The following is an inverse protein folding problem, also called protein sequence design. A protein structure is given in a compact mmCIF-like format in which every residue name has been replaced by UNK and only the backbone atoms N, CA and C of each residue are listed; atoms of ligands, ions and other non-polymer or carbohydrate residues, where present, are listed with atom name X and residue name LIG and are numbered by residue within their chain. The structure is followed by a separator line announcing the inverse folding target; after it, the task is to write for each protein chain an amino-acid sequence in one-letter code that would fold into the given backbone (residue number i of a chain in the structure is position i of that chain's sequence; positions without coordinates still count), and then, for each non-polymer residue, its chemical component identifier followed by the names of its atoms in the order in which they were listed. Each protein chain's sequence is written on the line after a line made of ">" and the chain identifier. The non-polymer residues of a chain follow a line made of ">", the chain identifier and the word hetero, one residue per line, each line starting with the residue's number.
data_IF_378333994965
#
_entry.id   IF_378333994965
#
_cell.length_a   1.000
_cell.length_b   1.000
_cell.length_c   1.000
_cell.angle_alpha   90.00
_cell.angle_beta   90.00
_cell.angle_gamma   90.00
#
_symmetry.space_group_name_H-M   'P 1'
#
loop_
_entity.id
_entity.type
_entity.pdbx_description
1 polymer ?
#
# COMPACT_ATOMS: atom_id res chain seq x y z
N UNK A 1 -10.09 6.33 -28.34
CA UNK A 1 -8.77 6.58 -28.65
C UNK A 1 -8.62 4.90 -28.43
N UNK A 2 -7.84 4.48 -29.26
CA UNK A 2 -7.38 3.03 -29.37
C UNK A 2 -6.06 2.72 -28.45
N UNK A 3 -6.14 3.12 -27.20
CA UNK A 3 -4.20 3.80 -26.90
C UNK A 3 -4.78 2.36 -25.37
N UNK A 4 -4.19 1.67 -25.61
CA UNK A 4 -4.32 0.73 -23.75
C UNK A 4 -3.67 1.28 -22.62
N UNK A 5 -4.37 1.18 -22.13
CA UNK A 5 -4.06 2.01 -20.54
C UNK A 5 -3.78 0.46 -19.78
N UNK A 6 -2.94 1.28 -19.12
CA UNK A 6 -2.26 0.19 -17.85
C UNK A 6 -1.65 0.73 -16.41
N UNK A 7 -2.31 0.81 -15.78
CA UNK A 7 -2.29 1.57 -14.65
C UNK A 7 -0.56 0.99 -13.18
N UNK A 8 -0.23 1.54 -12.90
CA UNK A 8 0.80 1.32 -12.03
C UNK A 8 0.31 1.88 -10.88
N UNK A 9 -0.60 0.23 -9.87
CA UNK A 9 -0.43 0.54 -8.40
C UNK A 9 0.46 0.62 -7.53
N UNK A 10 0.36 1.13 -6.75
CA UNK A 10 1.44 1.64 -5.56
C UNK A 10 1.06 0.80 -4.18
N UNK A 11 -0.31 0.90 -4.23
CA UNK A 11 -0.98 -0.04 -3.02
C UNK A 11 -0.68 -1.64 -2.63
N UNK A 12 -0.68 -2.29 -1.84
CA UNK A 12 -0.75 -3.31 -1.67
C UNK A 12 -1.94 -4.05 -2.61
N UNK A 13 -1.54 -5.15 -2.79
CA UNK A 13 -3.00 -6.27 -3.55
C UNK A 13 -3.55 -7.06 -3.03
N UNK A 14 -3.40 -6.95 -1.05
CA UNK A 14 -4.41 -6.87 -0.10
C UNK A 14 -5.20 -5.76 -0.05
N UNK A 15 -4.59 -4.58 -0.26
CA UNK A 15 -5.63 -3.25 -0.28
C UNK A 15 -6.44 -2.96 -1.73
N UNK A 16 -5.59 -3.26 -2.83
CA UNK A 16 -6.17 -3.07 -3.84
C UNK A 16 -7.61 -4.29 -4.07
N UNK A 17 -7.42 -5.69 -3.77
CA UNK A 17 -8.49 -6.83 -3.22
C UNK A 17 -9.51 -5.73 -2.68
N UNK A 18 -8.89 -4.95 -1.71
CA UNK A 18 -10.22 -4.58 -0.73
C UNK A 18 -11.12 -3.69 -1.63
N UNK A 19 -10.01 -3.19 -2.64
CA UNK A 19 -11.57 -1.76 -3.30
C UNK A 19 -11.79 -2.56 -4.62
N UNK A 20 -11.51 -3.45 -4.68
CA UNK A 20 -12.05 -4.43 -6.42
C UNK A 20 -13.14 -5.15 -5.54
N UNK A 21 -13.12 -5.28 -4.14
CA UNK A 21 -14.20 -5.80 -3.53
C UNK A 21 -15.80 -4.51 -3.20
N UNK A 22 -15.21 -3.76 -3.18
CA UNK A 22 -16.31 -2.36 -2.83
C UNK A 22 -17.90 -2.96 -3.00
N UNK A 23 -17.80 -2.65 -4.41
CA UNK A 23 -19.43 -2.88 -5.39
C UNK A 23 -19.92 -3.74 -4.26
N UNK A 24 -19.46 -5.28 -4.26
CA UNK A 24 -20.20 -6.20 -3.58
C UNK A 24 -21.01 -5.93 -2.38
N UNK A 25 -19.55 -5.15 -1.33
CA UNK A 25 -19.81 -5.35 -0.08
C UNK A 25 -21.34 -3.94 -0.21
N UNK A 26 -21.10 -2.81 -1.56
CA UNK A 26 -22.29 -2.09 -1.41
C UNK A 26 -23.49 -3.23 -1.56
N UNK A 27 -23.58 -3.58 -2.81
CA UNK A 27 -24.30 -4.58 -3.12
C UNK A 27 -25.28 -5.57 -2.03
N UNK A 28 -24.07 -6.18 -1.02
CA UNK A 28 -25.29 -7.05 -0.18
C UNK A 28 -25.48 -6.12 1.67
N UNK A 29 -25.19 -4.91 1.20
CA UNK A 29 -25.63 -3.32 2.22
C UNK A 29 -24.64 -3.77 3.61
N UNK A 30 -23.26 -4.00 3.42
CA UNK A 30 -22.73 -4.11 4.36
C UNK A 30 -21.66 -3.26 4.84
N UNK A 31 -21.81 -2.53 3.31
CA UNK A 31 -20.92 -0.70 3.98
C UNK A 31 -21.94 0.46 3.75
N UNK A 32 -22.00 1.25 4.71
CA UNK A 32 -20.57 0.96 5.62
C UNK A 32 -21.05 0.70 6.62
N UNK A 33 -19.29 0.31 7.00
CA UNK A 33 -19.43 -0.48 8.50
C UNK A 33 -20.01 0.10 9.85
N UNK A 34 -20.74 0.01 10.35
CA UNK A 34 -21.31 0.60 11.57
C UNK A 34 -20.54 0.48 13.14
N UNK A 35 -20.54 1.51 13.55
CA UNK A 35 -19.35 1.71 14.70
C UNK A 35 -18.83 0.66 15.85
N UNK A 36 -20.39 -0.19 16.25
CA UNK A 36 -20.62 -1.15 17.23
C UNK A 36 -19.75 -2.27 16.59
N UNK A 37 -19.41 -2.64 15.25
CA UNK A 37 -19.39 -3.58 14.92
C UNK A 37 -17.87 -4.11 13.75
N UNK A 38 -16.89 -2.83 14.44
CA UNK A 38 -15.96 -2.87 14.01
C UNK A 38 -15.15 -3.61 14.07
N UNK A 39 -14.69 -4.57 15.93
CA UNK A 39 -14.22 -6.11 16.02
C UNK A 39 -14.91 -7.09 14.96
N UNK A 40 -15.86 -6.99 14.53
CA UNK A 40 -15.94 -8.11 14.00
C UNK A 40 -15.31 -8.38 12.47
N UNK A 41 -14.97 -9.76 12.33
CA UNK A 41 -13.87 -10.18 11.38
C UNK A 41 -14.74 -10.33 10.11
N UNK A 42 -13.72 -9.91 8.86
CA UNK A 42 -14.32 -10.00 7.72
C UNK A 42 -14.22 -11.03 7.50
N UNK A 43 -15.60 -11.53 6.70
CA UNK A 43 -16.25 -12.67 6.08
C UNK A 43 -16.86 -12.99 5.02
N UNK A 44 -16.67 -12.18 4.12
CA UNK A 44 -17.64 -11.70 3.17
C UNK A 44 -15.86 -12.08 1.40
N UNK A 45 -15.09 -11.40 2.12
CA UNK A 45 -13.69 -11.11 1.47
C UNK A 45 -13.21 -11.83 1.13
N UNK A 46 -12.95 -12.68 -0.08
CA UNK A 46 -12.27 -13.92 -0.30
C UNK A 46 -10.47 -13.65 -0.51
N UNK A 47 -10.22 -14.57 0.27
CA UNK A 47 -8.86 -14.52 0.96
C UNK A 47 -8.56 -13.62 1.98
N UNK A 48 -9.58 -12.92 2.80
CA UNK A 48 -9.42 -12.16 3.61
C UNK A 48 -10.10 -12.92 4.80
N UNK A 49 -10.76 -13.68 4.91
CA UNK A 49 -11.53 -14.82 6.10
C UNK A 49 -10.80 -14.76 7.24
N UNK A 50 -11.57 -14.11 8.53
CA UNK A 50 -10.67 -14.31 9.17
C UNK A 50 -8.74 -13.47 9.48
N UNK A 51 -8.30 -12.84 8.84
CA UNK A 51 -7.04 -12.37 8.68
C UNK A 51 -7.54 -10.98 9.37
N UNK A 52 -8.42 -10.61 9.29
CA UNK A 52 -8.66 -8.98 9.41
C UNK A 52 -10.02 -8.87 9.85
N UNK A 53 -10.14 -7.37 10.77
CA UNK A 53 -11.33 -7.18 11.44
C UNK A 53 -11.67 -5.77 10.61
N UNK A 54 -13.03 -5.44 10.65
CA UNK A 54 -13.55 -4.89 9.84
C UNK A 54 -13.04 -3.11 9.98
N UNK A 55 -12.65 -2.85 11.46
CA UNK A 55 -11.44 -2.02 11.72
C UNK A 55 -10.00 -1.55 10.87
N UNK A 56 -9.69 -2.70 10.48
CA UNK A 56 -8.50 -3.12 9.69
C UNK A 56 -8.42 -2.30 8.31
N UNK A 57 -9.73 -3.02 7.67
CA UNK A 57 -10.05 -2.10 6.53
C UNK A 57 -9.73 -0.52 6.31
N UNK A 58 -9.78 -0.27 4.61
CA UNK A 58 -9.49 1.21 4.31
C UNK A 58 -10.60 2.61 5.27
N UNK A 59 -10.19 3.56 6.09
CA UNK A 59 -11.27 4.01 6.53
C UNK A 59 -12.81 4.65 5.65
N UNK A 60 -12.73 5.02 4.60
CA UNK A 60 -13.49 4.87 3.98
C UNK A 60 -14.60 4.19 4.32
N UNK A 61 -14.18 3.10 3.95
CA UNK A 61 -15.24 1.68 4.66
C UNK A 61 -16.10 2.02 5.38
N UNK A 62 -15.76 2.82 6.49
CA UNK A 62 -16.51 3.27 7.51
C UNK A 62 -17.72 4.87 7.03
N UNK A 63 -17.51 5.16 6.21
CA UNK A 63 -17.78 6.36 5.60
C UNK A 63 -19.26 5.86 4.67
N UNK A 64 -19.90 6.68 4.62
CA UNK A 64 -21.13 7.20 3.65
C UNK A 64 -20.59 6.97 2.46
N UNK A 65 -21.19 5.44 1.64
CA UNK A 65 -20.62 5.39 0.23
C UNK A 65 -21.13 6.41 -0.92
N UNK A 66 -22.38 7.38 -0.98
CA UNK A 66 -22.72 7.92 -1.65
C UNK A 66 -21.93 9.80 -1.37
N UNK A 67 -21.33 9.93 -0.42
CA UNK A 67 -21.08 11.23 -0.42
C UNK A 67 -19.78 11.76 0.38
N UNK A 68 -18.75 10.11 0.59
CA UNK A 68 -17.77 10.60 1.01
C UNK A 68 -16.30 10.73 -0.38
N UNK A 69 -15.79 11.60 -0.28
CA UNK A 69 -15.14 11.94 -1.63
C UNK A 69 -13.88 10.63 -1.66
N UNK A 70 -13.16 10.34 -0.91
CA UNK A 70 -12.69 9.30 -0.53
C UNK A 70 -13.09 7.91 -1.37
N UNK A 71 -14.36 7.73 -0.60
CA UNK A 71 -15.09 6.44 -1.08
C UNK A 71 -15.58 6.51 -2.45
N UNK A 72 -15.57 7.23 -3.25
CA UNK A 72 -16.11 7.99 -4.22
C UNK A 72 -14.62 7.55 -5.26
N UNK A 73 -13.80 8.38 -4.99
CA UNK A 73 -12.30 8.16 -5.22
C UNK A 73 -11.93 6.72 -5.62
N UNK A 74 -12.37 5.53 -4.05
CA UNK A 74 -11.90 4.80 -4.15
C UNK A 74 -12.69 3.91 -5.50
N UNK A 75 -14.36 3.79 -5.68
CA UNK A 75 -14.82 3.79 -6.37
C UNK A 75 -14.45 4.00 -7.99
N UNK A 76 -14.09 5.38 -8.10
CA UNK A 76 -13.59 5.47 -9.63
C UNK A 76 -12.42 4.59 -10.15
N UNK A 77 -11.77 4.70 -8.95
CA UNK A 77 -9.92 3.72 -9.17
C UNK A 77 -10.61 1.85 -9.73
N UNK A 78 -11.63 1.62 -8.91
CA UNK A 78 -12.29 0.40 -9.33
C UNK A 78 -12.66 0.27 -11.24
N UNK A 79 -13.46 0.99 -11.26
CA UNK A 79 -13.60 1.28 -12.59
C UNK A 79 -12.78 1.39 -13.64
N UNK A 80 -11.56 2.41 -12.93
CA UNK A 80 -10.37 2.21 -14.09
C UNK A 80 -9.81 0.98 -14.47
N UNK A 81 -9.55 0.33 -13.25
CA UNK A 81 -8.78 -0.75 -13.19
C UNK A 81 -9.64 -1.68 -13.95
N UNK A 82 -10.93 -1.88 -14.12
CA UNK A 82 -11.63 -3.04 -14.73
C UNK A 82 -11.59 -2.77 -16.12
N UNK A 83 -11.92 -1.24 -16.89
CA UNK A 83 -11.63 -1.17 -17.93
C UNK A 83 -10.04 -1.28 -18.80
N UNK A 84 -8.99 -1.26 -17.68
CA UNK A 84 -7.54 -1.21 -18.02
C UNK A 84 -7.33 -2.49 -18.99
N UNK A 85 -6.31 -2.07 -19.61
CA UNK A 85 -5.93 -3.59 -20.65
C UNK A 85 -5.08 -4.39 -19.56
N UNK A 86 -4.56 -3.78 -18.84
CA UNK A 86 -3.66 -4.78 -17.80
C UNK A 86 -3.22 -3.62 -16.27
N UNK A 87 -2.79 -4.42 -15.37
CA UNK A 87 -2.58 -4.24 -14.15
C UNK A 87 -1.38 -4.51 -13.76
N UNK A 88 -0.16 -3.13 -13.19
CA UNK A 88 0.89 -3.59 -12.69
C UNK A 88 0.84 -3.18 -11.24
N UNK A 89 1.77 -4.03 -10.20
CA UNK A 89 1.35 -4.06 -9.01
C UNK A 89 3.55 -4.22 -8.88
N UNK A 90 3.42 -3.66 -7.34
CA UNK A 90 4.91 -3.39 -7.10
C UNK A 90 4.65 -4.46 -5.80
N UNK A 91 4.74 -5.50 -6.53
CA UNK A 91 4.99 -7.10 -5.37
C UNK A 91 5.57 -8.04 -6.62
N UNK A 92 5.54 -9.27 -5.51
CA UNK A 92 5.86 -10.54 -6.20
C UNK A 92 4.82 -11.59 -5.20
N UNK A 93 5.10 -12.62 -6.56
CA UNK A 93 3.48 -13.78 -5.90
C UNK A 93 3.89 -14.74 -4.87
N UNK A 94 5.16 -14.32 -4.32
CA UNK A 94 5.37 -15.29 -3.17
C UNK A 94 5.12 -14.41 -1.57
N UNK A 95 4.94 -13.02 -2.10
CA UNK A 95 4.67 -12.44 -0.81
C UNK A 95 2.84 -12.17 -1.03
N UNK A 96 2.55 -12.24 -1.97
CA UNK A 96 0.91 -12.01 -2.30
C UNK A 96 0.20 -12.93 -3.04
N UNK A 97 0.69 -14.36 -3.11
CA UNK A 97 -0.36 -15.24 -3.87
C UNK A 97 -2.02 -15.27 -3.60
N UNK A 98 -2.19 -15.06 -2.59
CA UNK A 98 -3.84 -15.52 -2.32
C UNK A 98 -4.27 -14.13 -2.79
N UNK A 99 -4.00 -13.33 -2.85
CA UNK A 99 -4.97 -11.71 -3.43
C UNK A 99 -4.44 -11.48 -4.39
N UNK A 100 -3.32 -12.30 -5.63
CA UNK A 100 -2.93 -11.90 -6.66
C UNK A 100 -3.47 -12.61 -7.44
N UNK A 101 -4.00 -14.13 -7.08
CA UNK A 101 -5.30 -15.12 -7.49
C UNK A 101 -6.17 -14.34 -7.50
N UNK A 102 -6.63 -13.72 -6.38
CA UNK A 102 -8.22 -12.98 -6.25
C UNK A 102 -8.35 -12.12 -7.49
N UNK A 103 -7.04 -11.29 -7.42
CA UNK A 103 -6.87 -10.34 -8.89
C UNK A 103 -7.03 -10.51 -9.84
N UNK A 104 -6.38 -11.96 -10.33
CA UNK A 104 -6.34 -12.65 -11.49
C UNK A 104 -7.69 -12.94 -12.47
N UNK A 105 -8.59 -13.28 -10.81
CA UNK A 105 -9.92 -13.76 -11.91
C UNK A 105 -10.84 -12.14 -12.11
N UNK A 106 -10.07 -10.60 -11.72
CA UNK A 106 -10.90 -9.30 -12.44
C UNK A 106 -10.42 -8.63 -13.00
N UNK A 107 -9.02 -9.10 -13.20
CA UNK A 107 -7.76 -8.52 -14.25
C UNK A 107 -6.84 -9.48 -14.54
N UNK A 108 -7.26 -10.44 -15.70
CA UNK A 108 -6.17 -11.55 -15.91
C UNK A 108 -5.09 -11.14 -15.96
N UNK A 109 -4.63 -10.25 -16.85
CA UNK A 109 -3.76 -9.31 -17.55
C UNK A 109 -3.08 -8.55 -16.13
N UNK A 110 -2.95 -8.95 -14.74
CA UNK A 110 -1.95 -8.41 -13.85
C UNK A 110 -0.32 -8.77 -14.24
N UNK A 111 0.23 -8.15 -13.59
CA UNK A 111 1.90 -8.09 -13.41
C UNK A 111 2.53 -7.73 -11.93
N UNK A 112 2.89 -8.54 -11.03
CA UNK A 112 4.03 -8.12 -9.99
C UNK A 112 5.09 -8.26 -10.67
N UNK A 113 6.09 -6.86 -10.41
CA UNK A 113 6.85 -7.04 -10.96
C UNK A 113 8.20 -6.34 -9.95
N UNK A 114 7.08 -6.36 -8.75
CA UNK A 114 8.01 -5.85 -7.49
C UNK A 114 9.10 -6.76 -6.58
N UNK A 115 9.69 -6.25 -5.79
CA UNK A 115 9.81 -4.86 -5.52
C UNK A 115 10.58 -3.81 -6.67
N UNK A 116 10.26 -2.81 -6.90
CA UNK A 116 11.01 -2.25 -7.78
C UNK A 116 12.07 -1.52 -7.80
N UNK A 117 12.29 -1.03 -6.42
CA UNK A 117 13.70 -0.50 -5.73
C UNK A 117 14.70 -1.77 -5.90
N UNK A 118 14.20 -2.87 -5.69
CA UNK A 118 15.86 -4.35 -6.09
C UNK A 118 16.17 -4.09 -7.09
N UNK A 119 14.84 -4.02 -8.41
CA UNK A 119 15.17 -3.77 -9.66
C UNK A 119 16.63 -2.81 -10.17
N UNK A 120 15.83 -1.30 -9.35
CA UNK A 120 16.86 -0.43 -10.03
C UNK A 120 18.19 -0.49 -9.39
N UNK A 121 18.15 -1.13 -7.96
CA UNK A 121 20.03 -1.47 -7.62
C UNK A 121 20.56 -1.97 -8.16
N UNK A 122 19.96 -3.21 -8.34
CA UNK A 122 20.36 -4.03 -9.27
C UNK A 122 20.98 -3.96 -10.49
N UNK A 123 20.19 -2.91 -11.32
CA UNK A 123 20.69 -2.78 -12.96
C UNK A 123 21.45 -1.25 -12.51
N UNK A 124 22.11 -0.89 -11.25
CA UNK A 124 22.70 0.91 -10.97
C UNK A 124 24.11 -0.54 -10.52
N UNK A 125 24.24 -1.50 -10.09
CA UNK A 125 25.39 -2.35 -9.57
C UNK A 125 26.03 -2.80 -10.85
N UNK A 126 25.14 -3.47 -12.01
CA UNK A 126 25.61 -3.72 -12.88
C UNK A 126 26.05 -2.72 -14.21
N UNK A 127 25.52 -1.30 -14.19
CA UNK A 127 26.37 -0.54 -15.63
C UNK A 127 27.80 -0.02 -14.65
N UNK A 128 27.81 -0.08 -13.72
CA UNK A 128 29.32 0.65 -12.43
C UNK A 128 28.77 2.20 -12.85
N UNK A 129 27.88 2.37 -13.07
CA UNK A 129 27.10 3.51 -13.25
C UNK A 129 27.28 4.20 -11.67
N UNK A 130 27.46 5.22 -11.39
CA UNK A 130 27.67 5.83 -9.36
C UNK A 130 25.91 5.90 -9.44
N UNK A 131 25.65 5.61 -8.49
CA UNK A 131 24.43 5.93 -8.24
C UNK A 131 23.89 7.45 -8.55
N UNK A 132 22.92 7.17 -9.09
CA UNK A 132 22.26 8.27 -10.00
C UNK A 132 22.20 9.96 -8.75
N UNK A 133 22.55 10.69 -9.66
CA UNK A 133 23.55 11.99 -8.80
C UNK A 133 22.30 13.14 -8.37
N UNK A 134 20.82 12.36 -8.74
CA UNK A 134 19.58 13.04 -8.61
C UNK A 134 18.36 11.99 -7.27
N UNK A 135 18.18 12.58 -5.92
CA UNK A 135 17.96 11.92 -5.47
C UNK A 135 15.73 11.88 -5.88
N UNK A 136 15.58 11.02 -5.73
CA UNK A 136 13.81 10.94 -5.86
C UNK A 136 13.43 11.83 -4.22
N UNK A 137 14.35 12.01 -3.57
CA UNK A 137 13.67 13.30 -2.68
C UNK A 137 13.29 14.49 -2.80
N UNK A 138 12.12 14.75 -2.28
CA UNK A 138 11.42 16.36 -2.34
C UNK A 138 12.22 17.30 -1.70
N UNK A 139 12.91 16.81 -0.69
CA UNK A 139 13.61 17.84 0.35
C UNK A 139 15.56 17.17 0.30
N UNK A 140 16.56 18.10 0.53
CA UNK A 140 17.60 18.22 0.81
C UNK A 140 17.71 16.48 1.82
N UNK A 141 18.75 15.75 1.47
CA UNK A 141 18.90 14.94 2.28
C UNK A 141 19.90 14.65 3.59
N UNK A 142 19.61 14.56 4.58
CA UNK A 142 20.54 14.38 6.13
C UNK A 142 21.12 13.26 5.73
N UNK A 143 21.97 13.12 6.03
CA UNK A 143 23.01 12.31 6.73
C UNK A 143 23.55 11.87 7.21
N UNK A 144 23.20 12.68 8.39
CA UNK A 144 23.69 12.72 9.94
C UNK A 144 23.27 11.44 10.50
N UNK A 145 21.95 11.22 10.31
CA UNK A 145 21.65 9.85 10.56
C UNK A 145 22.32 8.43 10.26
N UNK A 146 23.38 8.53 9.34
CA UNK A 146 23.74 7.47 8.51
C UNK A 146 24.98 7.19 9.07
N UNK A 147 25.62 8.38 9.53
CA UNK A 147 26.44 8.05 10.48
C UNK A 147 26.72 7.69 11.66
N UNK A 148 25.63 8.31 12.27
CA UNK A 148 25.13 7.66 13.70
C UNK A 148 25.04 6.06 13.82
N UNK A 149 24.33 5.56 12.57
CA UNK A 149 23.56 4.55 12.24
C UNK A 149 25.12 3.64 12.39
N UNK A 150 26.21 4.14 11.58
CA UNK A 150 27.12 3.11 11.15
C UNK A 150 28.15 2.71 12.25
N UNK A 151 28.26 3.67 13.85
CA UNK A 151 28.56 3.60 14.78
C UNK A 151 28.07 2.51 15.59
N UNK A 152 26.77 2.57 15.46
CA UNK A 152 26.23 1.26 15.84
C UNK A 152 26.74 -0.31 15.82
N UNK A 153 26.58 -1.08 17.07
CA UNK A 153 26.07 -2.62 16.83
C UNK A 153 24.88 -2.81 15.89
N UNK A 154 25.38 -4.20 14.82
CA UNK A 154 24.71 -4.66 13.85
C UNK A 154 23.39 -4.71 14.41
N UNK A 155 22.53 -4.19 14.33
CA UNK A 155 21.12 -4.66 14.67
C UNK A 155 20.47 -4.68 16.02
N UNK A 156 21.24 -3.88 16.51
CA UNK A 156 21.08 -3.07 17.88
C UNK A 156 20.23 -1.46 17.87
N UNK A 157 19.57 -0.85 16.80
CA UNK A 157 19.20 0.22 16.29
C UNK A 157 17.51 -0.34 15.71
N UNK A 158 16.28 0.29 16.33
CA UNK A 158 14.90 0.30 15.70
C UNK A 158 14.80 1.63 15.50
N UNK A 159 14.70 1.25 13.85
CA UNK A 159 13.88 2.50 12.60
C UNK A 159 12.80 2.81 13.19
N UNK A 160 12.67 4.45 13.19
CA UNK A 160 11.15 4.34 13.59
C UNK A 160 10.79 5.87 12.41
N UNK A 161 10.25 5.40 12.13
CA UNK A 161 9.39 6.87 10.24
C UNK A 161 8.12 6.72 10.60
N UNK A 162 7.91 8.36 10.36
CA UNK A 162 6.34 8.64 10.52
C UNK A 162 6.46 8.96 8.74
N UNK A 163 5.19 8.83 8.33
CA UNK A 163 4.90 9.17 6.98
C UNK A 163 4.78 10.85 7.43
N UNK A 164 5.24 11.55 6.20
CA UNK A 164 5.12 12.56 5.91
C UNK A 164 3.48 13.50 6.21
N UNK A 165 2.87 12.82 5.81
CA UNK A 165 1.16 13.26 5.72
C UNK A 165 0.24 12.89 6.97
N UNK A 166 0.60 12.63 7.88
CA UNK A 166 0.36 12.10 8.71
C UNK A 166 0.69 13.03 10.22
N UNK A 167 -0.71 14.05 10.60
CA UNK A 167 0.32 14.80 11.82
C UNK A 167 -0.27 14.17 13.12
N UNK A 168 0.63 13.87 14.18
CA UNK A 168 0.57 13.40 15.53
C UNK A 168 -0.27 15.20 15.94
N UNK A 169 -1.29 14.60 16.64
CA UNK A 169 -1.79 16.14 18.09
C UNK A 169 -1.21 15.74 19.12
N UNK A 170 0.05 16.82 19.27
CA UNK A 170 0.45 16.87 20.64
C UNK A 170 2.08 15.72 21.26
N UNK A 171 2.96 15.94 19.94
CA UNK A 171 4.38 14.75 20.09
C UNK A 171 5.49 16.02 18.98
N UNK A 172 6.22 16.77 20.32
CA UNK A 172 8.13 16.95 19.45
C UNK A 172 8.23 16.15 18.50
N UNK A 173 8.54 17.00 17.46
CA UNK A 173 9.21 16.53 16.27
C UNK A 173 10.53 16.47 16.27
N UNK A 174 11.14 15.42 17.30
CA UNK A 174 12.29 14.85 17.17
C UNK A 174 12.37 12.84 17.51
N UNK A 175 13.65 12.94 16.94
CA UNK A 175 14.17 11.34 16.95
C UNK A 175 14.05 10.94 18.75
N UNK A 176 13.17 10.10 18.99
CA UNK A 176 13.23 9.62 19.91
C UNK A 176 13.52 7.81 19.99
N UNK A 177 14.92 8.20 21.07
CA UNK A 177 15.69 6.39 21.17
C UNK A 177 15.49 5.96 22.53
N UNK A 178 14.97 4.61 22.37
CA UNK A 178 14.75 3.92 23.43
C UNK A 178 15.94 3.06 23.38
N UNK A 179 17.00 2.88 24.88
CA UNK A 179 17.66 1.96 25.06
C UNK A 179 16.70 0.35 25.53
N UNK A 180 16.94 -0.58 24.13
CA UNK A 180 16.24 -2.05 24.79
C UNK A 180 17.61 -2.55 25.74
N UNK A 181 17.07 -2.84 26.79
CA UNK A 181 17.84 -3.81 27.57
C UNK A 181 18.22 -5.03 27.39
#
# INVERSE_FOLDING_TARGET
>A
MGVPVIPFDTLSPSCVWVYMYLPKLIESGELPFKDNDLDASVTHIPAMEGLLRRRDLPHFCLMDCKTDPDFLAALKQVERIQQSYALILNTFEDLDRPFLSCIHSYSPKTYAIGPVHLHLKAKLASKNTPSLPFSNSLWEEDHSSIKWLDAQPMGSVLCEFWKCCSCIKGGNFGISTWPIE
#
